data_IF_025451048100
#
_entry.id   IF_025451048100
#
_cell.length_a   1.000
_cell.length_b   1.000
_cell.length_c   1.000
_cell.angle_alpha   90.00
_cell.angle_beta   90.00
_cell.angle_gamma   90.00
#
_symmetry.space_group_name_H-M   'P 1'
#
loop_
_entity.id
_entity.type
_entity.pdbx_description
1 polymer ?
#
# COMPACT_ATOMS: atom_id res chain seq x y z
N UNK A 1 15.74 -3.74 -13.04
CA UNK A 1 15.10 -4.68 -12.93
C UNK A 1 13.93 -4.25 -12.05
N UNK A 2 12.69 -4.83 -12.66
CA UNK A 2 11.53 -4.50 -11.33
C UNK A 2 11.49 -4.59 -10.57
N UNK A 3 11.39 -4.06 -9.61
CA UNK A 3 11.69 -3.53 -8.20
C UNK A 3 10.20 -4.74 -7.42
N UNK A 4 10.93 -6.06 -6.93
CA UNK A 4 10.16 -7.35 -6.51
C UNK A 4 8.95 -6.62 -5.62
N UNK A 5 8.85 -6.00 -4.89
CA UNK A 5 7.71 -4.89 -4.26
C UNK A 5 6.80 -4.25 -5.48
N UNK A 6 7.11 -3.86 -6.30
CA UNK A 6 6.03 -3.25 -7.21
C UNK A 6 5.33 -4.45 -8.05
N UNK A 7 6.43 -5.63 -8.65
CA UNK A 7 5.71 -6.69 -8.90
C UNK A 7 4.86 -7.50 -8.28
N UNK A 8 4.94 -8.00 -6.90
CA UNK A 8 4.36 -8.08 -5.79
C UNK A 8 2.30 -7.20 -5.74
N UNK A 9 2.92 -6.02 -5.67
CA UNK A 9 1.97 -5.22 -5.24
C UNK A 9 1.07 -5.18 -6.40
N UNK A 10 1.45 -4.95 -7.80
CA UNK A 10 0.29 -4.55 -8.69
C UNK A 10 -0.08 -6.76 -9.15
N UNK A 11 0.55 -7.58 -8.94
CA UNK A 11 -0.03 -9.10 -8.65
C UNK A 11 -1.38 -9.08 -7.76
N UNK A 12 -0.94 -8.58 -6.62
CA UNK A 12 -2.04 -8.57 -5.42
C UNK A 12 -3.35 -7.66 -6.46
N UNK A 13 -2.96 -6.16 -6.74
CA UNK A 13 -3.91 -5.06 -7.10
C UNK A 13 -4.92 -6.08 -8.46
N UNK A 14 -4.09 -6.59 -9.27
CA UNK A 14 -4.73 -7.62 -10.12
C UNK A 14 -5.44 -8.18 -9.94
N UNK A 15 -4.82 -9.24 -8.89
CA UNK A 15 -6.19 -10.40 -8.35
C UNK A 15 -7.82 -9.99 -7.88
N UNK A 16 -7.33 -8.36 -7.04
CA UNK A 16 -8.44 -7.90 -6.48
C UNK A 16 -9.07 -7.31 -7.65
N UNK A 17 -9.01 -6.86 -8.57
CA UNK A 17 -9.73 -6.17 -9.72
C UNK A 17 -10.36 -7.27 -10.70
N UNK A 18 -9.96 -8.52 -10.63
CA UNK A 18 -10.51 -9.57 -11.30
C UNK A 18 -11.94 -9.96 -10.63
N UNK A 19 -11.69 -10.45 -8.76
CA UNK A 19 -12.37 -10.60 -8.13
C UNK A 19 -13.12 -9.44 -7.63
N UNK A 20 -12.98 -8.26 -7.89
CA UNK A 20 -14.48 -7.12 -8.56
C UNK A 20 -14.84 -7.33 -9.80
N UNK A 21 -14.44 -7.29 -10.72
CA UNK A 21 -15.45 -7.41 -11.76
C UNK A 21 -15.72 -8.42 -11.63
N UNK A 22 -15.57 -9.61 -11.32
CA UNK A 22 -16.63 -11.29 -11.33
C UNK A 22 -18.32 -10.95 -10.17
N UNK A 23 -17.70 -10.12 -8.91
CA UNK A 23 -18.61 -9.48 -8.04
C UNK A 23 -19.71 -8.53 -8.69
N UNK A 24 -18.63 -7.55 -9.07
CA UNK A 24 -19.88 -6.42 -10.15
C UNK A 24 -20.74 -7.23 -11.10
N UNK A 25 -20.20 -8.00 -11.85
CA UNK A 25 -20.96 -9.02 -12.89
C UNK A 25 -22.07 -9.73 -12.35
N UNK A 26 -21.72 -10.44 -10.82
CA UNK A 26 -22.85 -10.97 -10.54
C UNK A 26 -24.12 -10.38 -9.93
N UNK A 27 -23.22 -8.50 -9.15
CA UNK A 27 -24.29 -7.82 -8.62
C UNK A 27 -25.28 -7.09 -9.74
N UNK A 28 -24.37 -6.95 -10.88
CA UNK A 28 -25.42 -6.55 -12.21
C UNK A 28 -26.18 -7.23 -12.56
N UNK A 29 -26.09 -8.53 -12.61
CA UNK A 29 -26.89 -9.57 -13.01
C UNK A 29 -28.28 -9.54 -12.43
N UNK A 30 -28.09 -9.36 -10.55
CA UNK A 30 -29.02 -9.41 -9.60
C UNK A 30 -30.16 -7.65 -9.72
N UNK A 31 -29.06 -7.01 -10.00
CA UNK A 31 -29.70 -5.61 -10.22
C UNK A 31 -31.01 -5.70 -11.76
N UNK A 32 -30.39 -6.25 -12.43
CA UNK A 32 -31.69 -6.33 -13.36
C UNK A 32 -33.05 -7.45 -13.37
N UNK A 33 -32.44 -8.24 -12.27
CA UNK A 33 -33.49 -9.32 -12.13
C UNK A 33 -34.46 -8.88 -10.59
N UNK A 34 -33.86 -8.42 -9.74
CA UNK A 34 -34.45 -8.05 -8.47
C UNK A 34 -34.70 -6.69 -8.55
N UNK A 35 -34.27 -5.52 -8.84
CA UNK A 35 -34.74 -4.51 -8.80
C UNK A 35 -36.08 -3.90 -9.53
N UNK A 36 -36.62 -3.52 -9.07
CA UNK A 36 -36.59 -2.58 -7.77
C UNK A 36 -37.24 -2.97 -6.32
N UNK A 37 -38.20 -3.87 -6.26
CA UNK A 37 -38.60 -4.67 -5.32
C UNK A 37 -38.80 -5.60 -4.43
N UNK A 38 -37.04 -6.40 -4.88
CA UNK A 38 -36.79 -7.34 -3.95
C UNK A 38 -35.15 -7.10 -4.15
N UNK A 39 -34.59 -7.86 -2.28
CA UNK A 39 -32.90 -7.12 -1.92
C UNK A 39 -32.50 -6.18 -2.40
N UNK A 40 -33.50 -4.92 -2.65
CA UNK A 40 -32.89 -3.77 -3.13
C UNK A 40 -31.39 -3.18 -2.23
N UNK A 41 -31.28 -3.35 -0.83
CA UNK A 41 -30.57 -2.85 -0.21
C UNK A 41 -29.33 -3.41 -0.53
N UNK A 42 -29.35 -5.01 -0.56
CA UNK A 42 -28.37 -5.68 -0.53
C UNK A 42 -27.60 -5.22 -1.94
N UNK A 43 -28.54 -5.58 -3.47
CA UNK A 43 -27.25 -5.22 -4.31
C UNK A 43 -26.99 -3.91 -4.55
N UNK A 44 -27.77 -2.99 -4.49
CA UNK A 44 -26.96 -1.40 -4.12
C UNK A 44 -25.77 -1.42 -3.54
N UNK A 45 -25.72 -1.90 -2.24
CA UNK A 45 -24.26 -1.93 -1.77
C UNK A 45 -23.34 -3.12 -2.67
N UNK A 46 -23.85 -4.08 -2.80
CA UNK A 46 -22.54 -4.79 -3.73
C UNK A 46 -22.19 -4.09 -5.05
N UNK A 47 -23.50 -3.58 -5.64
CA UNK A 47 -22.60 -2.85 -6.96
C UNK A 47 -21.82 -1.56 -6.39
N UNK A 48 -22.05 -1.00 -5.60
CA UNK A 48 -21.28 0.41 -5.02
C UNK A 48 -20.26 -0.32 -4.61
N UNK A 49 -19.79 -0.82 -3.77
CA UNK A 49 -18.31 -1.48 -2.68
C UNK A 49 -17.36 -1.70 -4.13
N UNK A 50 -18.25 -2.91 -4.88
CA UNK A 50 -17.47 -3.12 -6.29
C UNK A 50 -17.03 -2.42 -6.85
N UNK A 51 -17.64 -1.61 -7.65
CA UNK A 51 -17.29 -0.11 -8.43
C UNK A 51 -16.33 0.58 -8.01
N UNK A 52 -16.30 0.95 -6.45
CA UNK A 52 -15.70 2.07 -6.07
C UNK A 52 -14.30 0.84 -5.66
N UNK A 53 -14.26 -0.25 -5.31
CA UNK A 53 -12.79 -0.73 -5.45
C UNK A 53 -11.98 -0.82 -6.56
N UNK A 54 -12.65 -0.70 -7.84
CA UNK A 54 -12.65 -0.88 -9.28
C UNK A 54 -11.98 0.55 -9.61
N UNK A 55 -12.39 1.65 -9.49
CA UNK A 55 -11.94 2.82 -9.48
C UNK A 55 -10.77 3.42 -8.55
N UNK A 56 -10.70 3.16 -7.36
CA UNK A 56 -10.40 3.23 -6.48
C UNK A 56 -9.02 2.99 -7.07
N UNK A 57 -8.75 1.45 -7.51
CA UNK A 57 -7.84 0.55 -7.34
C UNK A 57 -7.06 1.03 -8.65
N UNK A 58 -7.56 1.42 -9.43
CA UNK A 58 -6.91 2.00 -11.02
C UNK A 58 -6.27 3.19 -10.55
N UNK A 59 -6.97 4.42 -9.84
CA UNK A 59 -6.15 5.59 -9.26
C UNK A 59 -4.63 5.25 -8.71
N UNK A 60 -5.05 4.58 -7.69
CA UNK A 60 -4.34 4.07 -6.75
C UNK A 60 -2.69 3.05 -7.53
N UNK A 61 -3.12 2.69 -8.76
CA UNK A 61 -2.65 1.82 -9.84
C UNK A 61 -1.37 2.93 -10.55
N UNK A 62 -1.86 4.38 -10.55
CA UNK A 62 -1.49 5.66 -11.25
C UNK A 62 -0.08 6.11 -10.68
N UNK A 63 -0.68 6.53 -9.24
CA UNK A 63 0.35 7.47 -8.64
C UNK A 63 -0.47 6.86 -7.22
N UNK A 64 0.38 6.37 -6.13
CA UNK A 64 -0.39 6.76 -4.71
C UNK A 64 0.85 7.05 -3.90
N UNK A 65 0.68 7.98 -2.65
CA UNK A 65 1.20 7.92 -1.34
C UNK A 65 0.89 6.97 -0.89
N UNK A 66 2.10 6.68 0.11
CA UNK A 66 1.79 5.57 1.41
C UNK A 66 0.67 5.80 2.28
N UNK A 67 0.47 7.12 2.49
CA UNK A 67 -0.36 6.95 4.07
C UNK A 67 -2.51 7.07 2.54
N UNK A 68 -2.43 7.73 1.64
CA UNK A 68 -3.70 7.61 1.08
C UNK A 68 -4.21 5.88 0.53
N UNK A 69 -2.60 5.16 0.50
CA UNK A 69 -2.86 3.69 -0.11
C UNK A 69 -2.98 2.94 1.24
N UNK A 70 -2.54 3.09 2.46
CA UNK A 70 -3.11 2.72 3.77
C UNK A 70 -4.26 2.41 4.47
N UNK A 71 -4.90 3.88 4.11
CA UNK A 71 -6.00 4.58 4.42
C UNK A 71 -7.28 4.02 3.26
N UNK A 72 -7.02 4.08 2.03
CA UNK A 72 -7.86 3.22 1.12
C UNK A 72 -8.12 1.49 1.16
N UNK A 73 -6.81 1.15 1.56
CA UNK A 73 -7.15 -0.56 1.50
C UNK A 73 -7.78 -0.66 3.38
N UNK A 74 -7.57 0.32 4.23
CA UNK A 74 -8.77 -0.14 5.04
C UNK A 74 -9.93 0.09 5.14
N UNK A 75 -10.15 1.30 4.46
CA UNK A 75 -11.75 1.45 4.47
C UNK A 75 -12.58 0.28 2.96
N UNK A 76 -11.25 -0.05 2.08
CA UNK A 76 -11.74 -1.11 1.38
C UNK A 76 -11.91 -2.57 2.37
N UNK A 77 -11.46 -3.00 2.44
CA UNK A 77 -11.22 -3.91 3.43
C UNK A 77 -12.06 -4.08 4.62
N UNK A 78 -12.92 -2.91 5.18
CA UNK A 78 -14.39 -2.84 5.68
C UNK A 78 -15.21 -2.95 5.11
N UNK A 79 -15.32 -2.63 4.18
CA UNK A 79 -16.83 -2.49 3.39
C UNK A 79 -17.01 -4.03 2.75
N UNK A 80 -15.32 -4.44 2.00
CA UNK A 80 -15.38 -5.94 1.87
C UNK A 80 -15.97 -7.20 2.95
N UNK A 81 -15.64 -6.95 4.30
CA UNK A 81 -16.27 -7.59 5.42
C UNK A 81 -17.46 -7.17 5.70
N UNK A 82 -18.12 -5.92 5.16
CA UNK A 82 -19.37 -5.98 5.26
C UNK A 82 -19.90 -6.57 4.54
N UNK A 83 -19.73 -6.64 3.14
CA UNK A 83 -20.44 -7.40 2.35
C UNK A 83 -20.25 -8.43 1.96
N UNK A 84 -19.14 -9.67 2.83
CA UNK A 84 -19.22 -10.83 3.59
C UNK A 84 -19.91 -11.30 3.97
N UNK A 85 -20.12 -10.19 5.65
CA UNK A 85 -20.98 -10.41 6.51
C UNK A 85 -22.61 -10.37 6.26
N UNK A 86 -22.95 -9.40 5.26
CA UNK A 86 -24.14 -9.10 4.84
C UNK A 86 -24.74 -10.17 3.57
N UNK A 87 -23.77 -10.44 3.05
CA UNK A 87 -24.01 -12.00 2.21
C UNK A 87 -24.42 -13.16 3.23
N UNK A 88 -23.53 -13.07 3.97
CA UNK A 88 -24.00 -14.46 5.18
C UNK A 88 -25.36 -14.43 5.81
N UNK A 89 -25.82 -13.08 6.21
CA UNK A 89 -27.48 -13.01 6.23
C UNK A 89 -28.03 -13.06 5.28
N UNK A 90 -28.23 -12.70 4.26
CA UNK A 90 -28.97 -13.07 3.41
C UNK A 90 -29.40 -14.24 3.13
N UNK A 91 -28.27 -15.18 3.21
CA UNK A 91 -28.47 -16.32 2.28
C UNK A 91 -28.39 -17.12 3.59
N UNK A 92 -27.95 -17.08 4.93
CA UNK A 92 -28.10 -17.49 5.91
C UNK A 92 -27.48 -19.21 6.29
N UNK A 93 -27.50 -20.06 6.94
CA UNK A 93 -26.49 -21.61 6.82
C UNK A 93 -27.66 -22.59 5.98
N UNK A 94 -27.73 -22.25 4.72
CA UNK A 94 -28.69 -23.38 3.87
C UNK A 94 -27.93 -23.48 3.07
N UNK A 95 -27.68 -24.72 2.43
CA UNK A 95 -26.95 -25.76 1.16
C UNK A 95 -27.95 -25.55 -0.07
N UNK A 96 -27.01 -25.25 -1.06
CA UNK A 96 -27.56 -25.30 -2.41
C UNK A 96 -27.76 -26.14 -2.47
N UNK A 97 -27.38 -27.65 -2.43
CA UNK A 97 -27.41 -28.80 -2.96
C UNK A 97 -29.48 -29.31 -2.71
N UNK A 98 -30.09 -29.23 -2.11
CA UNK A 98 -31.52 -29.36 -1.58
C UNK A 98 -32.60 -28.44 -2.31
N UNK A 99 -31.99 -27.20 -2.86
CA UNK A 99 -33.09 -26.51 -3.08
C UNK A 99 -33.80 -26.48 -4.69
N UNK A 100 -33.42 -27.95 -5.02
CA UNK A 100 -33.45 -28.16 -6.32
C UNK A 100 -35.11 -28.32 -6.74
N UNK A 101 -35.35 -27.35 -7.70
CA UNK A 101 -37.10 -27.44 -8.15
C UNK A 101 -37.39 -26.46 -7.40
N UNK A 102 -37.30 -25.34 -6.25
CA UNK A 102 -37.54 -24.58 -5.73
C UNK A 102 -37.24 -23.19 -6.74
N UNK A 103 -38.14 -22.03 -6.92
CA UNK A 103 -38.06 -21.03 -7.20
C UNK A 103 -38.61 -20.02 -6.77
N UNK A 104 -37.77 -18.67 -7.21
CA UNK A 104 -37.85 -17.26 -5.88
C UNK A 104 -38.46 -16.37 -7.14
N UNK A 105 -39.06 -15.89 -7.00
CA UNK A 105 -40.24 -14.77 -7.94
C UNK A 105 -39.30 -13.55 -8.21
N UNK A 106 -39.40 -13.01 -9.35
CA UNK A 106 -38.19 -11.87 -9.97
C UNK A 106 -39.06 -11.07 -10.37
N UNK A 107 -38.48 -9.72 -10.57
CA UNK A 107 -39.46 -8.61 -11.18
C UNK A 107 -40.30 -9.16 -12.66
N UNK A 108 -40.30 -10.00 -13.43
CA UNK A 108 -40.78 -9.94 -14.66
C UNK A 108 -41.05 -11.77 -14.51
N UNK A 109 -40.76 -12.45 -13.97
CA UNK A 109 -41.37 -14.07 -13.48
C UNK A 109 -40.09 -14.83 -11.97
N UNK A 110 -39.63 -15.89 -12.76
CA UNK A 110 -38.98 -16.75 -11.36
C UNK A 110 -37.95 -17.24 -11.82
N UNK A 111 -36.86 -16.97 -11.21
CA UNK A 111 -35.13 -18.02 -11.23
C UNK A 111 -35.70 -18.53 -10.13
N UNK A 112 -34.46 -20.40 -10.58
CA UNK A 112 -34.26 -21.33 -9.75
C UNK A 112 -33.39 -20.69 -8.28
N UNK A 113 -33.95 -20.92 -7.10
CA UNK A 113 -33.86 -20.29 -6.23
C UNK A 113 -32.29 -21.27 -5.62
N UNK A 114 -32.05 -22.32 -6.25
CA UNK A 114 -30.59 -23.03 -6.22
C UNK A 114 -29.39 -22.34 -7.16
N UNK A 115 -29.78 -21.88 -8.32
CA UNK A 115 -29.00 -21.21 -9.02
C UNK A 115 -28.89 -19.51 -8.16
N UNK A 116 -29.88 -19.02 -7.53
CA UNK A 116 -29.53 -17.83 -6.38
C UNK A 116 -28.78 -17.91 -5.32
N UNK A 117 -28.77 -19.30 -4.97
CA UNK A 117 -27.82 -19.72 -4.05
C UNK A 117 -26.39 -19.72 -4.40
N UNK A 118 -26.12 -20.46 -5.20
CA UNK A 118 -24.36 -20.71 -5.93
C UNK A 118 -24.24 -19.59 -6.30
N UNK A 119 -24.94 -18.27 -6.89
CA UNK A 119 -24.21 -16.83 -7.13
C UNK A 119 -24.05 -16.13 -5.82
N UNK A 120 -25.29 -16.56 -5.17
CA UNK A 120 -24.53 -15.73 -4.04
C UNK A 120 -23.57 -16.16 -2.64
N UNK A 121 -23.45 -17.55 -2.81
CA UNK A 121 -21.98 -18.75 -2.17
C UNK A 121 -20.88 -17.58 -3.04
N UNK A 122 -20.82 -17.67 -4.35
CA UNK A 122 -19.84 -17.31 -4.70
C UNK A 122 -19.47 -15.45 -4.38
N UNK A 123 -20.20 -14.73 -4.26
CA UNK A 123 -20.28 -13.35 -3.62
C UNK A 123 -19.74 -13.56 -2.27
N UNK A 124 -20.30 -14.55 -1.77
CA UNK A 124 -19.43 -14.97 -0.18
C UNK A 124 -18.29 -15.11 -0.04
N UNK A 125 -17.89 -16.15 -1.08
CA UNK A 125 -16.25 -16.22 -1.25
C UNK A 125 -15.37 -15.53 -1.65
N UNK A 126 -15.53 -14.88 -2.73
CA UNK A 126 -14.98 -13.59 -2.74
C UNK A 126 -14.90 -12.75 -2.24
N UNK A 127 -15.69 -12.25 -1.64
CA UNK A 127 -15.71 -11.14 -0.37
C UNK A 127 -14.90 -11.50 0.51
N UNK A 128 -14.85 -12.71 1.11
CA UNK A 128 -14.05 -13.35 1.91
C UNK A 128 -12.70 -12.92 1.66
N UNK A 129 -12.50 -13.40 0.35
CA UNK A 129 -11.39 -13.51 -0.08
C UNK A 129 -10.39 -12.36 0.03
N UNK A 130 -11.14 -11.19 -1.18
CA UNK A 130 -10.63 -9.76 -1.11
C UNK A 130 -10.64 -9.44 0.08
N UNK A 131 -11.61 -9.26 1.38
CA UNK A 131 -11.21 -9.13 2.68
C UNK A 131 -9.53 -9.92 3.07
N UNK A 132 -9.79 -11.11 3.17
CA UNK A 132 -8.30 -11.50 3.44
C UNK A 132 -7.32 -11.16 3.05
N UNK A 133 -7.08 -11.02 1.28
CA UNK A 133 -6.37 -10.33 0.32
C UNK A 133 -5.74 -8.68 1.41
N UNK A 134 -7.03 -8.04 1.56
CA UNK A 134 -6.41 -6.41 1.76
C UNK A 134 -5.59 -6.45 3.51
N UNK A 135 -6.28 -7.75 4.25
CA UNK A 135 -6.12 -7.40 5.43
C UNK A 135 -4.55 -7.56 5.39
N UNK A 136 -3.93 -8.93 4.99
CA UNK A 136 -2.65 -9.21 4.58
C UNK A 136 -1.96 -8.38 4.10
N UNK A 137 -2.55 -7.62 2.85
CA UNK A 137 -1.53 -6.83 2.11
C UNK A 137 -1.33 -5.24 3.06
N UNK A 138 -2.29 -4.97 3.96
CA UNK A 138 -2.12 -3.92 4.64
C UNK A 138 -1.71 -4.01 5.98
N UNK A 139 -1.68 -5.33 6.61
CA UNK A 139 -0.51 -5.28 7.80
C UNK A 139 0.67 -5.69 7.08
N UNK A 140 1.35 -6.03 6.10
CA UNK A 140 2.63 -6.39 5.25
C UNK A 140 2.87 -4.67 5.08
N UNK A 141 2.57 -4.02 4.27
CA UNK A 141 2.44 -2.41 4.02
C UNK A 141 2.93 -1.85 5.11
N UNK A 142 2.14 -1.49 6.39
CA UNK A 142 2.43 -0.93 7.18
C UNK A 142 3.46 -1.75 8.11
N UNK A 143 4.06 -2.87 8.30
CA UNK A 143 5.34 -3.00 8.79
C UNK A 143 6.26 -3.42 7.88
N UNK A 144 6.64 -2.82 6.42
CA UNK A 144 7.67 -2.48 5.64
C UNK A 144 8.00 -1.04 5.72
N UNK A 145 6.89 -0.36 6.03
CA UNK A 145 6.77 1.42 6.06
C UNK A 145 7.04 1.77 7.60
N UNK A 146 6.46 1.06 8.67
CA UNK A 146 7.57 1.00 10.00
C UNK A 146 9.16 0.60 9.98
N UNK A 147 9.54 -0.26 8.78
CA UNK A 147 10.59 -0.58 9.01
C UNK A 147 11.46 0.50 8.22
N UNK A 148 11.30 0.68 7.23
CA UNK A 148 11.80 1.95 6.20
C UNK A 148 12.00 3.58 7.30
N UNK A 149 11.00 3.85 7.80
CA UNK A 149 11.18 4.89 8.99
C UNK A 149 12.30 4.90 10.34
N UNK A 150 12.01 3.33 10.53
CA UNK A 150 13.01 2.98 11.46
C UNK A 150 14.55 2.79 10.97
N UNK A 151 14.98 2.33 10.08
CA UNK A 151 15.97 2.81 8.96
C UNK A 151 16.51 4.14 9.21
N UNK A 152 15.57 5.41 9.01
CA UNK A 152 15.85 6.89 9.12
C UNK A 152 15.26 7.20 7.94
N UNK A 153 14.24 6.52 6.97
CA UNK A 153 13.45 7.35 6.49
C UNK A 153 12.42 7.75 7.38
N UNK A 154 12.30 9.12 7.22
CA UNK A 154 11.64 9.71 8.38
C UNK A 154 10.18 10.35 7.64
N UNK A 155 10.63 10.36 6.32
CA UNK A 155 9.21 11.23 5.21
C UNK A 155 8.49 9.90 4.54
N UNK A 156 8.96 8.18 4.29
CA UNK A 156 8.37 7.29 4.01
C UNK A 156 6.84 7.07 3.89
N UNK A 157 6.34 7.78 4.97
CA UNK A 157 4.76 7.82 4.76
C UNK A 157 4.14 8.69 3.78
N UNK A 158 5.08 9.56 3.44
CA UNK A 158 4.67 11.18 2.30
C UNK A 158 5.04 10.97 0.74
N UNK A 159 6.40 9.81 0.78
CA UNK A 159 6.50 9.23 -0.62
C UNK A 159 5.74 8.43 -1.12
N UNK A 160 5.89 8.63 -2.12
CA UNK A 160 5.01 7.55 -3.60
C UNK A 160 5.63 6.04 -3.10
N UNK A 161 4.28 5.05 -3.19
CA UNK A 161 5.12 4.11 -2.98
C UNK A 161 5.83 3.04 -3.70
N UNK A 162 6.15 3.58 -5.07
CA UNK A 162 6.69 3.44 -6.35
C UNK A 162 8.29 4.03 -5.94
N UNK A 163 8.25 5.19 -5.72
CA UNK A 163 10.33 5.69 -5.16
C UNK A 163 10.29 5.33 -3.66
N UNK A 164 10.10 4.24 -2.97
CA UNK A 164 10.78 3.70 -1.75
C UNK A 164 11.54 2.82 -1.96
N UNK A 165 12.67 2.90 -1.55
CA UNK A 165 13.89 2.22 -1.58
C UNK A 165 13.65 0.76 -1.25
N UNK A 166 12.89 -0.05 -1.67
CA UNK A 166 12.38 -1.24 -1.15
C UNK A 166 13.46 -2.26 -0.94
N UNK A 167 13.54 -3.70 -0.01
CA UNK A 167 14.77 -4.37 -0.15
C UNK A 167 16.01 -4.21 -0.77
N UNK A 168 16.51 -2.66 0.03
CA UNK A 168 17.82 -2.17 -0.18
C UNK A 168 18.56 -2.04 -1.54
N UNK A 169 17.51 -1.34 -2.29
CA UNK A 169 17.70 -0.70 -3.59
C UNK A 169 18.13 0.80 -3.42
N UNK A 170 18.62 1.03 -2.51
CA UNK A 170 19.46 2.26 -2.06
C UNK A 170 20.54 2.92 -2.71
N UNK A 171 21.12 1.97 -3.95
CA UNK A 171 22.48 2.41 -4.64
C UNK A 171 21.86 3.31 -5.68
N UNK A 172 20.78 3.45 -6.34
CA UNK A 172 20.53 4.61 -8.06
C UNK A 172 19.93 5.57 -7.86
N UNK A 173 18.74 5.64 -6.81
CA UNK A 173 18.05 6.72 -7.33
C UNK A 173 17.81 7.87 -6.48
N UNK A 174 18.63 8.91 -6.15
CA UNK A 174 19.54 9.74 -5.44
C UNK A 174 17.85 11.60 -6.06
N UNK A 175 17.27 10.92 -5.01
CA UNK A 175 15.91 11.48 -5.15
C UNK A 175 15.67 12.20 -3.87
N UNK A 176 16.72 13.59 -3.65
CA UNK A 176 16.26 14.48 -2.89
C UNK A 176 15.85 14.74 -1.73
N UNK A 177 16.68 14.32 -0.43
CA UNK A 177 16.12 15.23 0.76
C UNK A 177 17.85 15.90 0.90
N UNK A 178 18.90 16.23 1.14
CA UNK A 178 19.87 16.99 1.43
C UNK A 178 19.77 16.49 3.18
N UNK A 179 19.63 15.85 3.37
CA UNK A 179 20.68 15.26 4.92
C UNK A 179 21.83 16.40 4.47
N UNK A 180 21.67 17.01 5.48
CA UNK A 180 23.10 17.97 5.65
C UNK A 180 24.37 17.02 6.76
N UNK A 181 24.49 15.72 5.65
CA UNK A 181 25.73 14.79 6.00
C UNK A 181 26.54 16.24 6.08
N UNK A 182 27.49 16.55 7.18
CA UNK A 182 28.78 16.98 7.14
C UNK A 182 29.94 15.88 5.92
N UNK A 183 29.71 16.19 5.12
CA UNK A 183 30.52 15.22 3.89
C UNK A 183 31.92 16.22 4.06
N UNK A 184 32.64 16.12 4.84
CA UNK A 184 34.04 16.30 4.19
C UNK A 184 33.87 15.91 2.54
N UNK A 185 34.72 16.78 1.58
CA UNK A 185 34.82 16.94 0.67
C UNK A 185 35.70 15.45 -0.09
N UNK A 186 35.29 14.34 -0.79
CA UNK A 186 35.98 13.67 -1.11
C UNK A 186 36.65 14.21 -2.37
N UNK A 187 37.87 14.65 -2.29
CA UNK A 187 38.09 15.15 -3.65
C UNK A 187 39.66 14.15 -4.03
N UNK A 188 39.08 13.40 -5.19
CA UNK A 188 40.15 12.18 -5.62
C UNK A 188 41.71 12.48 -6.04
N UNK A 189 42.04 11.49 -5.81
CA UNK A 189 43.77 10.86 -5.87
C UNK A 189 44.76 12.12 -5.51
N UNK A 190 44.87 12.43 -4.04
CA UNK A 190 46.53 12.22 -3.15
C UNK A 190 46.65 11.85 -2.09
N UNK A 191 47.80 11.28 -2.02
CA UNK A 191 48.62 10.58 -1.07
C UNK A 191 47.47 10.53 0.56
N UNK A 192 47.98 9.70 1.35
CA UNK A 192 47.25 9.83 2.56
C UNK A 192 47.78 10.84 3.44
N UNK A 193 47.58 12.10 4.19
CA UNK A 193 48.44 12.77 4.80
C UNK A 193 47.38 12.36 6.30
N UNK A 194 48.52 11.54 6.72
CA UNK A 194 48.18 11.59 8.21
C UNK A 194 48.33 12.95 9.04
N UNK A 195 47.08 13.69 9.64
CA UNK A 195 47.14 14.45 10.65
C UNK A 195 47.32 14.24 11.88
N UNK A 196 48.18 14.37 12.39
CA UNK A 196 48.49 14.22 13.93
C UNK A 196 47.83 15.15 15.02
N UNK A 197 46.54 15.24 15.10
CA UNK A 197 45.94 16.43 16.41
C UNK A 197 46.59 15.87 17.63
N UNK A 198 47.32 17.15 18.05
CA UNK A 198 47.65 17.12 19.37
C UNK A 198 46.66 16.99 20.52
N UNK A 199 46.25 16.86 21.28
CA UNK A 199 44.61 16.52 22.73
C UNK A 199 45.06 18.21 22.89
N UNK A 200 43.55 18.28 22.71
CA UNK A 200 43.16 20.04 23.52
C UNK A 200 43.35 20.87 22.02
N UNK A 201 43.27 20.70 21.04
CA UNK A 201 43.62 21.66 19.54
C UNK A 201 42.43 21.27 19.05
N UNK A 202 41.68 21.99 18.57
CA UNK A 202 40.74 22.28 17.24
C UNK A 202 41.44 22.12 16.00
N UNK A 203 40.87 21.57 15.12
CA UNK A 203 41.31 22.12 13.50
C UNK A 203 40.56 22.66 13.29
N UNK A 204 40.86 23.59 12.18
CA UNK A 204 39.96 24.71 11.10
C UNK A 204 40.56 24.29 9.67
N UNK A 205 40.19 23.86 8.48
CA UNK A 205 40.16 23.34 7.59
C UNK A 205 39.56 24.86 6.83
N UNK A 206 40.55 25.33 6.22
CA UNK A 206 40.13 26.37 5.40
C UNK A 206 40.16 26.36 3.86
N UNK A 207 39.33 26.38 2.85
CA UNK A 207 39.58 25.98 1.61
C UNK A 207 40.08 26.75 0.93
N UNK A 208 41.41 27.13 0.11
CA UNK A 208 41.86 27.78 -0.17
C UNK A 208 40.85 28.65 -1.48
N UNK A 209 40.39 29.82 -1.45
CA UNK A 209 39.83 30.31 -2.63
C UNK A 209 40.54 30.20 -4.12
N UNK A 210 41.53 29.99 -4.25
CA UNK A 210 42.27 29.75 -5.44
C UNK A 210 42.52 28.66 -5.99
N UNK A 211 42.25 27.27 -5.55
CA UNK A 211 42.34 26.00 -5.58
C UNK A 211 42.99 25.07 -5.50
N UNK A 212 44.09 25.96 -4.31
CA UNK A 212 45.77 25.47 -3.38
C UNK A 212 45.31 24.54 -2.79
N UNK A 213 46.36 23.86 -2.25
CA UNK A 213 45.86 22.78 -1.36
C UNK A 213 45.57 23.49 0.02
N UNK A 214 44.69 22.93 0.60
CA UNK A 214 43.89 23.24 2.43
C UNK A 214 45.07 23.97 3.15
N UNK A 215 44.74 24.78 3.56
CA UNK A 215 45.55 25.24 4.81
C UNK A 215 44.55 24.21 6.15
N UNK A 216 45.49 23.87 7.06
CA UNK A 216 45.15 23.12 7.58
C UNK A 216 45.66 24.15 9.15
N UNK A 217 45.39 25.18 10.27
CA UNK A 217 45.49 25.38 11.32
C UNK A 217 45.08 24.63 12.87
N UNK A 218 45.95 24.30 13.30
CA UNK A 218 45.47 23.81 14.67
C UNK A 218 45.44 25.45 15.72
N UNK A 219 44.18 25.42 16.26
CA UNK A 219 43.84 26.59 17.40
C UNK A 219 43.64 25.94 19.06
N UNK A 220 44.43 26.61 19.53
CA UNK A 220 44.42 25.92 21.22
C UNK A 220 42.91 26.33 21.77
N UNK A 221 42.26 24.99 21.71
CA UNK A 221 40.95 24.89 22.46
C UNK A 221 41.09 25.18 23.80
N UNK A 222 39.83 26.18 24.23
CA UNK A 222 40.08 26.43 26.08
C UNK A 222 38.63 25.05 26.21
N UNK A 223 39.17 23.84 26.94
CA UNK A 223 38.73 23.41 27.92
C UNK A 223 37.74 24.02 29.12
N UNK A 224 36.51 24.44 28.96
CA UNK A 224 36.55 25.06 30.39
C UNK A 224 35.96 24.03 30.67
N UNK A 225 36.88 23.74 31.75
CA UNK A 225 35.80 22.44 32.99
C UNK A 225 35.31 23.05 33.69
N UNK A 226 34.24 22.96 33.92
CA UNK A 226 33.12 23.17 35.04
C UNK A 226 32.75 22.22 35.83
N UNK A 227 33.35 23.09 36.98
CA UNK A 227 32.93 22.25 38.48
C UNK A 227 31.10 23.36 38.56
#
# INVERSE_FOLDING_TARGET
>A
MPNLFLTIRNSVYCAVLVAAIVVLGLAANFATIFLPHLHRPYVIFSLVVSATTIVLFLLILLRSQARAEVFFLFVMDILWLAMAAYTTDVIGPVECFPLGGQRTPTKSGSMSLQTYCYEMKAVEAFSWAVFGIFTIWLILLICLLTKLTARGHYRAWEESVNDLPWFGQDQLYGGGYPQQMYAGAQFGGAQPYVIQQAPGHSMVIQPNANGGPPMVTQLPGTVRSGI
#
